data_IF_988794792814
#
_entry.id   IF_988794792814
#
_cell.length_a   1.000
_cell.length_b   1.000
_cell.length_c   1.000
_cell.angle_alpha   90.00
_cell.angle_beta   90.00
_cell.angle_gamma   90.00
#
_symmetry.space_group_name_H-M   'P 1'
#
loop_
_entity.id
_entity.type
_entity.pdbx_description
1 polymer ?
#
# COMPACT_ATOMS: atom_id res chain seq x y z
N UNK A 1 65.93 -12.86 -17.94
CA UNK A 1 64.99 -13.95 -17.71
C UNK A 1 64.71 -14.69 -16.76
N UNK A 2 64.37 -13.56 -15.49
CA UNK A 2 63.63 -14.42 -13.86
C UNK A 2 62.70 -15.02 -14.31
N UNK A 3 62.55 -16.53 -14.28
CA UNK A 3 61.27 -17.15 -13.86
C UNK A 3 60.74 -17.03 -12.36
N UNK A 4 59.88 -16.78 -12.04
CA UNK A 4 58.99 -16.66 -10.37
C UNK A 4 58.43 -17.69 -10.66
N UNK A 5 58.49 -18.73 -9.43
CA UNK A 5 57.26 -20.23 -9.25
C UNK A 5 56.39 -19.80 -8.56
N UNK A 6 55.35 -19.95 -8.95
CA UNK A 6 53.74 -19.75 -8.52
C UNK A 6 53.29 -19.51 -7.39
N UNK A 7 54.31 -19.94 -6.03
CA UNK A 7 53.59 -20.48 -5.19
C UNK A 7 53.81 -18.46 -3.90
N UNK A 8 54.59 -18.01 -4.78
CA UNK A 8 54.96 -16.81 -3.69
C UNK A 8 54.50 -15.68 -4.04
N UNK A 9 53.02 -15.72 -4.52
CA UNK A 9 51.63 -15.34 -4.85
C UNK A 9 50.63 -15.21 -4.26
N UNK A 10 50.89 -16.27 -3.37
CA UNK A 10 49.61 -16.91 -2.47
C UNK A 10 50.07 -16.26 -1.17
N UNK A 11 51.36 -16.40 -0.68
CA UNK A 11 51.61 -15.80 0.99
C UNK A 11 51.75 -14.40 0.89
N UNK A 12 51.45 -13.09 0.06
CA UNK A 12 50.96 -11.73 0.16
C UNK A 12 49.56 -11.25 0.26
N UNK A 13 48.71 -12.49 0.03
CA UNK A 13 47.18 -12.08 0.30
C UNK A 13 46.62 -12.29 1.63
N UNK A 14 47.39 -12.98 2.37
CA UNK A 14 46.67 -13.31 3.81
C UNK A 14 46.51 -12.78 5.06
N UNK A 15 47.70 -11.60 5.12
CA UNK A 15 48.32 -10.53 5.73
C UNK A 15 47.55 -9.20 5.70
N UNK A 16 46.87 -9.05 4.64
CA UNK A 16 45.83 -8.21 4.89
C UNK A 16 44.67 -7.58 5.42
N UNK A 17 44.22 -9.32 6.20
CA UNK A 17 42.58 -9.47 6.63
C UNK A 17 42.46 -8.98 7.63
N UNK A 18 43.61 -8.57 8.83
CA UNK A 18 43.83 -8.81 10.40
C UNK A 18 43.69 -7.48 11.01
N UNK A 19 43.04 -6.43 10.07
CA UNK A 19 43.29 -4.66 10.92
C UNK A 19 41.73 -3.81 10.81
N UNK A 20 40.76 -4.66 10.90
CA UNK A 20 39.34 -4.72 10.72
C UNK A 20 38.17 -4.62 12.00
N UNK A 21 38.53 -5.88 12.76
CA UNK A 21 37.93 -6.02 14.19
C UNK A 21 38.41 -4.72 15.08
N UNK A 22 37.29 -3.97 14.66
CA UNK A 22 37.20 -3.05 16.04
C UNK A 22 35.64 -3.35 16.61
N UNK A 23 36.31 -3.67 17.57
CA UNK A 23 35.00 -3.97 18.50
C UNK A 23 34.25 -2.48 19.26
N UNK A 24 33.23 -2.33 18.51
CA UNK A 24 32.45 -1.14 19.02
C UNK A 24 31.19 -1.45 20.26
N UNK A 25 32.05 -1.51 21.70
CA UNK A 25 31.02 -1.90 22.62
C UNK A 25 30.48 -0.03 22.71
N UNK A 26 28.81 -0.51 22.66
CA UNK A 26 27.73 0.73 23.10
C UNK A 26 27.29 0.57 24.58
N UNK A 27 27.40 1.88 24.96
CA UNK A 27 26.84 1.70 26.37
C UNK A 27 25.51 2.26 26.20
N UNK A 28 24.17 1.74 26.64
CA UNK A 28 23.07 2.19 26.85
C UNK A 28 22.74 2.82 28.38
N UNK A 29 22.84 4.06 28.21
CA UNK A 29 22.54 5.06 29.32
C UNK A 29 20.80 5.28 29.37
N UNK A 30 19.96 4.84 30.88
CA UNK A 30 19.14 4.63 31.30
C UNK A 30 18.30 6.21 31.03
N UNK A 31 17.00 5.91 30.53
CA UNK A 31 15.88 7.28 29.96
C UNK A 31 15.45 7.02 31.11
N UNK A 32 14.92 8.05 32.00
CA UNK A 32 13.49 8.71 33.12
C UNK A 32 12.85 8.37 32.37
N UNK A 33 11.55 8.49 33.04
CA UNK A 33 10.46 8.55 33.21
C UNK A 33 10.00 10.20 33.04
N UNK A 34 9.05 11.50 32.71
CA UNK A 34 9.10 12.67 32.87
C UNK A 34 7.31 12.32 32.58
N UNK A 35 6.59 12.89 34.08
CA UNK A 35 5.69 12.94 33.84
C UNK A 35 4.90 14.04 33.52
N UNK A 36 3.85 14.39 32.98
CA UNK A 36 2.91 15.69 32.57
C UNK A 36 2.43 15.93 33.75
N UNK A 37 3.07 17.20 33.87
CA UNK A 37 2.07 18.36 34.66
C UNK A 37 2.53 19.47 33.69
N UNK A 38 1.38 20.64 34.39
CA UNK A 38 1.60 22.12 33.28
C UNK A 38 1.36 21.95 32.12
N UNK A 39 0.15 22.45 31.91
CA UNK A 39 -0.55 23.31 31.38
C UNK A 39 -1.83 23.91 31.83
N UNK A 40 -1.83 24.92 32.75
CA UNK A 40 -3.08 25.41 33.05
C UNK A 40 -2.64 26.95 32.39
N UNK A 41 -3.41 27.73 31.75
CA UNK A 41 -3.68 29.05 31.31
C UNK A 41 -4.68 29.64 30.65
N UNK A 42 -6.01 29.92 31.35
CA UNK A 42 -6.98 30.38 31.06
C UNK A 42 -6.91 31.70 30.58
N UNK A 43 -6.97 32.52 29.66
CA UNK A 43 -7.82 33.95 29.17
C UNK A 43 -8.46 33.63 28.39
N UNK A 44 -9.18 34.61 28.58
CA UNK A 44 -10.53 34.84 28.16
C UNK A 44 -11.60 36.14 27.71
N UNK A 45 -11.80 36.52 26.79
CA UNK A 45 -13.21 37.20 26.05
C UNK A 45 -12.88 38.08 25.08
N UNK A 46 -13.80 39.12 23.93
CA UNK A 46 -15.11 38.23 23.77
C UNK A 46 -15.27 38.81 22.09
N UNK A 47 -16.88 38.36 21.89
CA UNK A 47 -17.60 38.88 20.77
C UNK A 47 -17.28 38.66 19.43
N UNK A 48 -18.48 38.36 18.91
CA UNK A 48 -19.29 38.61 17.27
C UNK A 48 -20.39 37.88 17.28
N UNK A 49 -21.41 38.69 17.24
CA UNK A 49 -22.90 37.94 17.07
C UNK A 49 -22.89 37.95 15.75
N UNK A 50 -23.91 36.76 15.06
CA UNK A 50 -24.27 36.55 13.57
C UNK A 50 -24.78 35.43 13.39
N UNK A 51 -26.24 35.35 13.36
CA UNK A 51 -27.06 34.60 12.89
C UNK A 51 -27.64 34.03 11.57
N UNK A 52 -27.43 32.37 11.18
CA UNK A 52 -27.99 32.30 9.82
C UNK A 52 -28.07 30.60 10.29
N UNK A 53 -29.56 30.01 10.00
CA UNK A 53 -29.87 29.08 10.36
C UNK A 53 -29.07 27.95 9.71
N UNK A 54 -29.13 26.59 9.77
CA UNK A 54 -28.78 25.38 9.04
C UNK A 54 -28.25 24.59 9.75
N UNK A 55 -29.39 23.34 10.13
CA UNK A 55 -29.55 22.22 10.92
C UNK A 55 -28.46 21.10 10.05
N UNK A 56 -27.78 20.63 10.94
CA UNK A 56 -27.15 19.57 10.57
C UNK A 56 -27.20 18.70 12.16
N UNK A 57 -27.15 17.55 12.17
CA UNK A 57 -27.62 16.59 13.17
C UNK A 57 -26.58 15.58 13.86
N UNK A 58 -26.16 16.24 14.79
CA UNK A 58 -25.63 14.77 16.00
C UNK A 58 -23.72 14.64 16.07
N UNK A 59 -23.02 15.58 16.73
CA UNK A 59 -22.40 15.10 17.74
C UNK A 59 -22.35 15.40 18.89
N UNK A 60 -22.84 14.53 19.69
CA UNK A 60 -22.58 14.11 20.92
C UNK A 60 -21.23 14.92 21.59
N UNK A 61 -20.25 15.35 22.09
CA UNK A 61 -19.59 16.12 22.79
C UNK A 61 -19.83 16.34 24.19
N UNK A 62 -19.26 15.06 24.80
CA UNK A 62 -20.22 15.20 26.28
C UNK A 62 -19.21 15.86 27.01
N UNK A 63 -19.81 16.79 27.41
CA UNK A 63 -17.95 18.58 27.95
C UNK A 63 -17.90 17.54 29.59
N UNK A 64 -16.05 17.80 29.38
CA UNK A 64 -15.35 17.50 29.78
C UNK A 64 -15.47 17.86 31.54
N UNK A 65 -16.45 19.13 31.59
CA UNK A 65 -16.63 19.36 32.99
C UNK A 65 -17.53 18.95 33.79
N UNK A 66 -18.75 18.24 32.78
CA UNK A 66 -19.49 17.14 33.35
C UNK A 66 -19.19 16.18 34.35
N UNK A 67 -18.41 15.58 33.59
CA UNK A 67 -17.29 14.57 33.99
C UNK A 67 -16.39 14.76 35.47
N UNK A 68 -16.23 16.08 35.28
CA UNK A 68 -15.28 16.55 36.50
C UNK A 68 -16.22 16.91 37.81
N UNK A 69 -17.22 17.48 37.39
CA UNK A 69 -17.87 17.81 38.72
C UNK A 69 -18.80 16.64 39.27
N UNK A 70 -18.76 15.58 38.25
CA UNK A 70 -19.81 14.17 38.95
C UNK A 70 -18.35 13.89 39.59
N UNK A 71 -17.41 13.23 39.53
CA UNK A 71 -16.13 12.64 40.12
C UNK A 71 -15.94 13.62 41.58
N UNK A 72 -15.80 14.80 41.47
CA UNK A 72 -15.18 15.46 42.85
C UNK A 72 -16.93 15.47 43.45
N UNK A 73 -17.68 15.35 43.17
CA UNK A 73 -18.98 15.01 44.11
C UNK A 73 -18.97 13.69 44.55
N UNK A 74 -18.13 13.02 44.25
CA UNK A 74 -17.71 11.48 44.82
C UNK A 74 -18.81 10.36 44.28
N UNK A 75 -19.71 10.79 43.47
CA UNK A 75 -20.42 9.83 42.52
C UNK A 75 -19.62 8.73 41.34
N UNK A 76 -19.07 8.08 42.32
CA UNK A 76 -18.44 6.86 41.17
C UNK A 76 -18.95 5.99 40.82
N UNK A 77 -20.77 5.30 41.22
CA UNK A 77 -21.20 4.36 40.82
C UNK A 77 -22.55 4.72 40.52
N UNK A 78 -22.57 5.00 39.73
CA UNK A 78 -24.18 5.27 38.78
C UNK A 78 -23.97 4.23 37.58
N UNK A 79 -23.42 3.10 37.54
CA UNK A 79 -23.52 2.35 36.43
C UNK A 79 -25.23 1.80 36.82
N UNK A 80 -26.10 2.19 37.44
CA UNK A 80 -27.63 1.91 37.74
C UNK A 80 -28.82 2.82 37.07
N UNK A 81 -28.01 3.96 35.93
CA UNK A 81 -28.98 4.50 35.47
C UNK A 81 -28.83 4.36 33.93
N UNK A 82 -28.47 3.45 32.90
CA UNK A 82 -28.11 3.58 31.93
C UNK A 82 -28.95 1.99 31.53
N UNK A 83 -30.23 1.96 31.89
CA UNK A 83 -31.09 0.93 31.54
C UNK A 83 -31.70 1.37 30.72
N UNK A 84 -31.09 0.93 29.45
CA UNK A 84 -32.08 0.81 27.95
C UNK A 84 -33.32 -0.25 28.22
N UNK A 85 -34.96 -0.43 27.63
CA UNK A 85 -35.24 -1.09 27.66
C UNK A 85 -35.22 -2.58 26.89
N UNK A 86 -34.78 -3.77 27.49
CA UNK A 86 -34.94 -4.83 27.28
C UNK A 86 -35.73 -5.14 25.74
N UNK A 87 -35.40 -5.68 24.70
CA UNK A 87 -36.41 -5.84 23.42
C UNK A 87 -36.40 -7.35 23.48
N UNK A 88 -37.58 -8.23 23.41
CA UNK A 88 -38.01 -9.34 23.71
C UNK A 88 -36.63 -10.35 23.22
N UNK A 89 -35.81 -11.00 23.67
CA UNK A 89 -34.65 -12.60 23.48
C UNK A 89 -36.21 -13.73 22.95
N UNK A 90 -36.34 -13.37 21.56
CA UNK A 90 -36.04 -15.16 20.59
C UNK A 90 -36.35 -15.08 19.14
N UNK A 91 -34.83 -15.57 18.52
CA UNK A 91 -34.74 -15.67 17.52
C UNK A 91 -33.17 -16.78 16.97
N UNK A 92 -33.41 -17.65 16.88
CA UNK A 92 -31.99 -18.36 16.38
C UNK A 92 -30.77 -18.02 16.05
N UNK A 93 -29.46 -18.15 16.46
CA UNK A 93 -28.17 -18.42 15.50
C UNK A 93 -28.18 -18.66 14.37
N UNK A 94 -28.46 -17.87 13.80
CA UNK A 94 -27.55 -18.24 11.95
C UNK A 94 -26.50 -17.67 11.82
N UNK A 95 -25.40 -18.13 11.65
CA UNK A 95 -23.80 -17.83 11.88
C UNK A 95 -23.49 -17.12 10.51
N UNK A 96 -23.47 -15.33 10.45
CA UNK A 96 -23.66 -14.76 9.18
C UNK A 96 -22.05 -14.46 8.87
N UNK A 97 -22.01 -13.86 7.76
CA UNK A 97 -20.49 -13.73 7.38
C UNK A 97 -19.70 -12.74 7.65
N UNK A 98 -18.63 -13.08 7.40
CA UNK A 98 -17.06 -12.51 8.47
C UNK A 98 -16.78 -11.27 7.95
N UNK A 99 -16.45 -9.85 8.65
CA UNK A 99 -16.36 -8.58 8.74
C UNK A 99 -16.75 -7.91 7.48
N UNK A 100 -17.41 -7.19 7.05
CA UNK A 100 -17.42 -6.45 5.88
C UNK A 100 -16.28 -5.49 6.05
N UNK A 101 -15.49 -5.59 5.27
CA UNK A 101 -13.90 -4.64 5.78
C UNK A 101 -14.66 -3.18 5.37
N UNK A 102 -14.13 -2.08 6.08
CA UNK A 102 -14.52 -0.75 5.92
C UNK A 102 -14.42 -0.44 4.54
N UNK A 103 -15.19 0.54 3.89
CA UNK A 103 -15.16 0.92 2.55
C UNK A 103 -13.80 1.52 2.61
N UNK A 104 -13.48 0.78 1.02
CA UNK A 104 -11.66 1.42 0.90
C UNK A 104 -11.80 2.41 0.17
N UNK A 105 -11.28 3.69 0.94
CA UNK A 105 -10.69 4.64 0.24
C UNK A 105 -9.79 4.42 -0.41
N UNK A 106 -9.56 5.42 -1.90
CA UNK A 106 -9.08 4.86 -3.61
C UNK A 106 -7.80 5.66 -2.86
N UNK A 107 -6.87 5.04 -3.82
CA UNK A 107 -5.28 4.90 -3.61
C UNK A 107 -5.15 6.63 -4.22
N UNK A 108 -3.93 6.86 -3.46
CA UNK A 108 -3.84 8.32 -4.26
C UNK A 108 -2.22 8.43 -5.20
N UNK A 109 -2.72 9.10 -6.15
CA UNK A 109 -1.56 8.87 -7.18
C UNK A 109 0.02 9.40 -6.43
N UNK A 110 1.24 9.22 -6.95
CA UNK A 110 2.30 9.67 -6.06
C UNK A 110 2.49 11.27 -6.01
N UNK A 111 3.56 11.82 -5.25
CA UNK A 111 3.97 12.89 -5.48
C UNK A 111 5.10 13.04 -6.76
N UNK A 112 4.77 14.29 -7.24
CA UNK A 112 5.71 14.66 -8.55
C UNK A 112 7.03 14.40 -8.27
N UNK A 113 7.81 14.65 -6.99
CA UNK A 113 9.33 14.37 -7.01
C UNK A 113 9.56 13.12 -7.12
N UNK A 114 8.57 11.61 -6.89
CA UNK A 114 8.70 10.48 -7.65
C UNK A 114 8.42 10.12 -8.79
N UNK A 115 7.81 10.82 -9.70
CA UNK A 115 7.71 10.51 -11.12
C UNK A 115 8.91 10.54 -11.39
N UNK A 116 9.01 9.46 -12.33
CA UNK A 116 10.92 9.59 -13.02
C UNK A 116 10.58 10.39 -14.30
N UNK A 117 9.54 9.77 -14.68
CA UNK A 117 8.77 9.93 -16.39
C UNK A 117 7.19 9.66 -16.67
N UNK A 118 6.75 10.86 -17.65
CA UNK A 118 5.54 10.44 -17.98
C UNK A 118 5.33 9.65 -19.53
N UNK A 119 4.92 9.35 -19.92
CA UNK A 119 4.68 8.11 -21.27
C UNK A 119 3.34 8.04 -21.94
N UNK A 120 3.10 8.65 -22.93
CA UNK A 120 1.76 8.48 -23.45
C UNK A 120 1.29 6.66 -23.83
N UNK A 121 0.49 6.23 -23.69
CA UNK A 121 0.44 4.45 -24.07
C UNK A 121 -0.97 4.42 -24.80
N UNK A 122 -1.18 3.20 -25.63
CA UNK A 122 -2.62 2.31 -25.47
C UNK A 122 -2.82 1.85 -24.40
N UNK A 123 -3.81 1.69 -23.53
CA UNK A 123 -3.83 0.77 -22.62
C UNK A 123 -4.94 0.16 -23.71
N UNK A 124 -5.17 -1.85 -23.17
CA UNK A 124 -6.36 -2.01 -23.17
C UNK A 124 -6.68 -2.78 -21.73
N UNK A 125 -7.65 -3.20 -21.89
CA UNK A 125 -7.94 -4.67 -20.50
C UNK A 125 -7.99 -5.84 -21.17
N UNK A 126 -7.31 -6.73 -20.10
CA UNK A 126 -7.05 -8.35 -20.12
C UNK A 126 -8.06 -9.43 -19.01
N UNK A 127 -7.85 -10.44 -19.45
CA UNK A 127 -8.46 -11.60 -18.00
C UNK A 127 -7.27 -12.64 -17.90
N UNK A 128 -7.83 -13.42 -17.06
CA UNK A 128 -7.24 -14.49 -16.86
C UNK A 128 -7.85 -15.79 -18.13
N UNK A 129 -9.40 -15.37 -18.54
CA UNK A 129 -9.53 -16.25 -19.08
C UNK A 129 -9.60 -16.56 -20.77
N UNK A 130 -9.98 -17.68 -21.72
CA UNK A 130 -9.84 -18.02 -22.56
C UNK A 130 -9.62 -17.16 -23.53
N UNK A 131 -10.48 -15.98 -23.83
CA UNK A 131 -10.85 -15.37 -24.61
C UNK A 131 -9.20 -14.28 -24.68
N UNK A 132 -8.44 -14.46 -23.37
CA UNK A 132 -7.21 -13.58 -23.41
C UNK A 132 -5.91 -14.63 -23.06
N UNK A 133 -6.29 -15.29 -22.65
CA UNK A 133 -5.01 -16.46 -22.45
C UNK A 133 -4.93 -18.02 -23.10
N UNK A 134 -5.78 -18.04 -23.89
CA UNK A 134 -6.23 -19.78 -24.44
C UNK A 134 -6.66 -20.38 -23.52
N UNK A 135 -6.47 -20.18 -21.56
CA UNK A 135 -6.23 -21.23 -20.70
C UNK A 135 -7.62 -21.03 -20.15
N UNK A 136 -8.06 -22.61 -19.38
CA UNK A 136 -9.44 -22.52 -18.85
C UNK A 136 -9.01 -22.72 -17.26
N UNK A 137 -9.88 -22.14 -16.23
CA UNK A 137 -10.23 -22.59 -14.81
C UNK A 137 -9.63 -23.90 -14.80
N UNK A 138 -8.64 -24.37 -13.64
CA UNK A 138 -7.85 -26.15 -13.71
C UNK A 138 -6.45 -26.05 -14.55
N UNK A 139 -6.19 -25.43 -15.45
CA UNK A 139 -5.47 -25.49 -16.05
C UNK A 139 -4.07 -25.06 -15.16
N UNK A 140 -2.58 -25.34 -15.18
CA UNK A 140 -2.09 -25.60 -14.45
C UNK A 140 -1.19 -23.84 -14.32
N UNK A 141 -1.02 -23.35 -15.70
CA UNK A 141 -0.77 -22.33 -16.30
C UNK A 141 -2.01 -21.06 -15.81
N UNK A 142 -3.37 -21.90 -15.64
CA UNK A 142 -4.01 -20.13 -15.58
C UNK A 142 -3.63 -19.61 -14.33
N UNK A 143 -4.42 -17.72 -14.73
CA UNK A 143 -3.70 -16.81 -14.26
C UNK A 143 -2.09 -16.39 -13.94
N UNK A 144 -1.10 -17.47 -14.46
CA UNK A 144 0.24 -17.18 -14.17
C UNK A 144 0.73 -16.12 -15.03
N UNK A 145 1.21 -14.83 -14.64
CA UNK A 145 1.97 -14.58 -15.53
C UNK A 145 3.31 -14.89 -16.42
N UNK A 146 3.82 -14.08 -17.39
CA UNK A 146 5.10 -14.33 -17.89
C UNK A 146 6.19 -14.52 -16.42
N UNK A 147 6.23 -13.58 -15.84
CA UNK A 147 7.12 -13.23 -14.83
C UNK A 147 7.33 -14.53 -13.36
N UNK A 148 6.11 -15.60 -13.82
CA UNK A 148 5.37 -16.36 -12.65
C UNK A 148 4.90 -16.10 -11.07
N UNK A 149 4.80 -14.83 -11.46
CA UNK A 149 3.37 -14.47 -10.34
C UNK A 149 2.06 -14.69 -10.71
N UNK A 150 0.82 -15.00 -9.61
CA UNK A 150 -0.26 -14.98 -10.36
C UNK A 150 -0.94 -13.48 -10.61
N UNK A 151 -1.74 -13.17 -11.86
CA UNK A 151 -2.75 -12.05 -11.70
C UNK A 151 -3.05 -11.62 -10.60
N UNK A 152 -3.27 -10.26 -10.35
CA UNK A 152 -4.10 -9.58 -9.40
C UNK A 152 -4.50 -8.50 -9.92
N UNK A 153 -5.81 -7.90 -9.70
CA UNK A 153 -6.41 -6.78 -9.84
C UNK A 153 -7.03 -6.69 -8.29
N UNK A 154 -6.48 -4.94 -8.05
CA UNK A 154 -7.24 -4.74 -6.94
C UNK A 154 -7.33 -3.21 -6.96
N UNK A 155 -8.07 -1.99 -6.96
CA UNK A 155 -8.20 -1.12 -7.09
C UNK A 155 -7.46 -0.17 -6.00
N UNK A 156 -7.25 -1.07 -4.72
CA UNK A 156 -7.16 -0.10 -3.43
C UNK A 156 -5.76 -0.35 -3.42
N UNK A 157 -4.78 -1.60 -3.65
CA UNK A 157 -3.55 -1.85 -3.93
C UNK A 157 -2.62 -1.95 -4.95
N UNK A 158 -1.84 -3.10 -5.10
CA UNK A 158 -1.59 -2.47 -6.40
C UNK A 158 -1.86 -4.26 -7.05
N UNK A 159 -2.02 -3.88 -8.66
CA UNK A 159 -2.39 -4.11 -9.77
C UNK A 159 -1.45 -5.17 -10.73
N UNK A 160 -1.80 -6.05 -11.57
CA UNK A 160 -0.40 -6.76 -12.27
C UNK A 160 -0.64 -6.56 -13.87
N UNK A 161 -0.07 -5.97 -14.73
CA UNK A 161 -0.01 -5.42 -15.73
C UNK A 161 0.43 -6.42 -16.85
N UNK A 162 0.72 -6.32 -17.90
CA UNK A 162 1.24 -6.20 -19.75
C UNK A 162 1.83 -5.12 -19.84
N UNK A 163 2.98 -5.49 -20.44
CA UNK A 163 3.81 -4.36 -20.93
C UNK A 163 4.63 -5.03 -22.27
N UNK A 164 5.73 -3.71 -22.97
CA UNK A 164 6.35 -4.50 -24.29
C UNK A 164 7.78 -4.21 -22.96
N UNK A 165 8.84 -5.35 -22.70
CA UNK A 165 10.14 -5.48 -21.87
C UNK A 165 10.52 -4.27 -22.30
N UNK A 166 11.26 -3.90 -23.70
CA UNK A 166 11.97 -2.92 -24.25
C UNK A 166 11.29 -1.60 -23.54
N UNK A 167 10.47 -1.20 -23.41
CA UNK A 167 9.74 -0.25 -23.31
C UNK A 167 9.31 -0.09 -21.08
N UNK A 168 8.90 -1.32 -20.81
CA UNK A 168 8.69 -1.06 -19.28
C UNK A 168 9.29 -2.64 -18.86
N UNK A 169 10.59 -2.92 -18.49
CA UNK A 169 11.12 -3.89 -17.87
C UNK A 169 9.88 -4.82 -16.87
N UNK A 170 10.28 -6.00 -16.88
CA UNK A 170 9.41 -6.37 -15.76
C UNK A 170 10.15 -6.01 -14.41
N UNK A 171 8.80 -5.98 -12.95
CA UNK A 171 8.73 -5.04 -12.31
C UNK A 171 8.70 -3.40 -12.07
N UNK A 172 8.29 -3.04 -13.27
CA UNK A 172 8.55 -1.81 -13.56
C UNK A 172 7.24 -1.25 -12.75
N UNK A 173 7.34 -0.09 -11.89
CA UNK A 173 5.67 0.54 -11.49
C UNK A 173 5.42 1.53 -12.16
N UNK A 174 4.11 1.77 -12.35
CA UNK A 174 2.98 2.59 -13.17
C UNK A 174 2.15 2.73 -12.17
N UNK A 175 2.22 4.16 -12.32
CA UNK A 175 0.76 4.47 -11.90
C UNK A 175 -0.06 5.54 -13.28
N UNK A 176 -1.86 4.75 -13.00
CA UNK A 176 -2.28 4.95 -14.14
C UNK A 176 -3.57 5.47 -13.89
N UNK A 177 -3.95 6.44 -14.15
CA UNK A 177 -4.91 7.43 -13.78
C UNK A 177 -6.23 6.38 -13.97
N UNK A 178 -6.97 6.43 -13.44
CA UNK A 178 -8.48 5.84 -13.39
C UNK A 178 -8.35 4.02 -13.02
N UNK A 179 -6.62 3.63 -12.95
CA UNK A 179 -6.86 2.19 -12.77
C UNK A 179 -6.01 2.01 -11.22
N UNK A 180 -4.90 2.77 -11.27
CA UNK A 180 -3.97 2.48 -9.56
C UNK A 180 -2.62 2.43 -9.82
N UNK A 181 -2.42 1.59 -8.97
CA UNK A 181 -0.76 1.53 -8.95
C UNK A 181 -0.87 0.02 -10.16
N UNK A 182 0.04 -0.02 -11.07
CA UNK A 182 0.54 -1.28 -11.93
C UNK A 182 2.01 -1.72 -11.37
N UNK A 183 2.10 -3.24 -11.51
CA UNK A 183 3.28 -3.51 -11.43
C UNK A 183 3.68 -4.70 -12.99
N UNK A 184 4.34 -4.25 -13.80
CA UNK A 184 4.43 -4.71 -14.98
C UNK A 184 5.22 -6.38 -14.86
N UNK A 185 4.26 -7.14 -14.78
CA UNK A 185 4.71 -8.93 -14.31
C UNK A 185 4.38 -9.67 -15.16
N UNK A 186 4.11 -9.37 -16.61
CA UNK A 186 3.58 -10.20 -17.89
C UNK A 186 3.81 -9.39 -19.05
N UNK A 187 4.05 -10.40 -20.06
CA UNK A 187 4.90 -9.74 -21.41
C UNK A 187 3.42 -10.67 -22.27
N UNK A 188 2.71 -9.73 -22.84
CA UNK A 188 1.80 -10.21 -24.40
C UNK A 188 2.52 -9.86 -25.36
N UNK A 189 2.39 -11.21 -26.77
CA UNK A 189 2.78 -11.32 -28.01
C UNK A 189 2.22 -9.75 -28.72
N UNK A 190 0.92 -9.32 -28.86
CA UNK A 190 0.53 -8.10 -29.04
C UNK A 190 0.81 -6.99 -28.34
N UNK A 191 1.50 -7.07 -27.44
CA UNK A 191 1.87 -5.58 -26.67
C UNK A 191 2.97 -5.06 -26.86
N UNK A 192 3.27 -4.77 -27.86
CA UNK A 192 4.66 -3.93 -28.09
C UNK A 192 4.58 -2.48 -28.15
N UNK A 193 5.55 -1.71 -28.49
CA UNK A 193 5.85 -0.49 -27.70
C UNK A 193 5.49 0.48 -26.56
N UNK A 194 4.86 0.93 -26.89
CA UNK A 194 3.60 2.07 -26.13
C UNK A 194 2.74 1.65 -25.60
N UNK A 195 2.42 0.24 -25.76
CA UNK A 195 1.46 -0.17 -25.58
C UNK A 195 0.96 -1.27 -24.16
N UNK A 196 0.17 -1.39 -23.49
CA UNK A 196 0.06 -1.64 -22.35
C UNK A 196 -1.22 -2.74 -22.17
N UNK A 197 -1.36 -3.61 -21.35
CA UNK A 197 -2.73 -4.36 -20.85
C UNK A 197 -3.03 -4.44 -19.68
N UNK A 198 -4.19 -3.80 -18.94
CA UNK A 198 -4.31 -3.89 -17.86
C UNK A 198 -5.59 -5.30 -17.24
N UNK A 199 -4.97 -5.83 -16.37
CA UNK A 199 -5.64 -7.08 -15.95
C UNK A 199 -7.01 -6.57 -14.95
N UNK A 200 -7.87 -7.51 -15.43
CA UNK A 200 -9.60 -7.63 -14.78
C UNK A 200 -9.98 -9.04 -14.83
N UNK A 201 -10.63 -8.94 -13.45
CA UNK A 201 -10.68 -10.55 -12.88
C UNK A 201 -12.06 -10.71 -14.35
N UNK A 202 -13.21 -9.79 -15.07
CA UNK A 202 -13.87 -10.59 -15.87
C UNK A 202 -13.96 -9.74 -17.05
N UNK A 203 -14.16 -9.80 -17.92
CA UNK A 203 -14.52 -9.44 -19.48
C UNK A 203 -15.65 -7.92 -19.33
N UNK A 204 -16.71 -8.37 -17.95
CA UNK A 204 -17.73 -6.97 -17.96
C UNK A 204 -16.92 -6.19 -17.13
N UNK A 205 -16.27 -6.45 -16.07
CA UNK A 205 -15.36 -4.88 -15.61
C UNK A 205 -14.31 -4.65 -17.05
N UNK A 206 -13.43 -5.05 -17.53
CA UNK A 206 -13.00 -4.40 -18.95
C UNK A 206 -13.92 -3.36 -19.86
N UNK A 207 -15.22 -4.06 -19.89
CA UNK A 207 -15.88 -2.91 -20.97
C UNK A 207 -16.94 -2.03 -20.16
N UNK A 208 -16.76 -1.81 -18.57
CA UNK A 208 -17.71 -1.19 -18.10
C UNK A 208 -16.43 0.19 -17.26
N UNK A 209 -15.21 -0.55 -16.89
CA UNK A 209 -13.84 0.59 -16.26
C UNK A 209 -13.53 1.09 -17.12
N UNK A 210 -12.86 0.52 -18.22
CA UNK A 210 -11.72 0.59 -18.99
C UNK A 210 -11.83 1.14 -20.76
N UNK A 211 -12.53 -0.28 -21.52
CA UNK A 211 -12.17 -0.31 -22.52
C UNK A 211 -10.67 -0.22 -23.34
N UNK A 212 -10.47 0.32 -24.47
CA UNK A 212 -9.62 0.62 -25.11
C UNK A 212 -9.59 2.69 -25.19
N UNK A 213 -8.33 2.66 -24.69
CA UNK A 213 -7.68 4.29 -24.50
C UNK A 213 -6.47 4.63 -24.81
N UNK A 214 -5.78 5.62 -25.40
CA UNK A 214 -4.86 6.23 -24.71
C UNK A 214 -4.58 7.57 -23.94
N UNK A 215 -3.78 7.31 -22.97
CA UNK A 215 -3.62 7.67 -21.42
C UNK A 215 -2.38 7.73 -21.09
N UNK A 216 -2.06 8.80 -20.42
CA UNK A 216 -0.63 9.47 -20.15
C UNK A 216 -0.13 8.25 -18.35
N UNK A 217 0.66 7.44 -18.50
CA UNK A 217 0.74 6.60 -17.06
C UNK A 217 2.52 7.48 -16.73
N UNK A 218 2.48 7.44 -15.12
CA UNK A 218 3.38 8.01 -15.01
C UNK A 218 4.32 6.57 -14.26
N UNK A 219 5.81 6.83 -14.99
CA UNK A 219 6.82 5.97 -14.72
C UNK A 219 7.44 6.24 -13.03
N UNK A 220 6.98 5.41 -11.97
CA UNK A 220 7.50 5.51 -10.70
C UNK A 220 8.95 4.72 -10.40
N UNK A 221 9.29 3.59 -11.03
CA UNK A 221 10.61 2.45 -10.92
C UNK A 221 10.68 2.00 -11.99
N UNK A 222 11.79 2.18 -12.87
CA UNK A 222 12.14 1.15 -13.93
C UNK A 222 11.98 -0.14 -13.10
N UNK A 223 12.11 -0.82 -13.79
CA UNK A 223 12.13 -2.66 -13.41
C UNK A 223 13.93 -3.24 -13.82
N UNK A 224 13.68 -3.85 -13.00
CA UNK A 224 15.05 -4.58 -13.16
C UNK A 224 14.95 -6.12 -13.75
N UNK A 225 13.83 -6.25 -14.53
CA UNK A 225 13.86 -7.58 -15.35
C UNK A 225 13.11 -8.36 -14.89
N UNK A 226 12.99 -8.40 -13.50
CA UNK A 226 12.24 -9.31 -12.74
C UNK A 226 10.96 -9.07 -11.94
N UNK A 227 10.30 -9.85 -11.73
CA UNK A 227 8.89 -9.27 -10.83
C UNK A 227 8.60 -10.67 -9.70
N UNK A 228 8.24 -10.36 -8.47
CA UNK A 228 8.67 -11.65 -7.74
C UNK A 228 6.96 -11.26 -6.76
N UNK A 229 6.96 -12.22 -6.07
CA UNK A 229 5.62 -12.48 -4.99
C UNK A 229 5.69 -12.01 -3.77
N UNK A 230 6.91 -11.44 -3.68
CA UNK A 230 7.70 -10.75 -2.57
C UNK A 230 7.22 -9.54 -3.11
N UNK A 231 7.61 -8.95 -4.16
CA UNK A 231 7.86 -7.58 -4.60
C UNK A 231 6.36 -7.13 -4.27
N UNK A 232 4.97 -7.99 -5.08
CA UNK A 232 3.76 -8.08 -4.82
C UNK A 232 3.44 -7.36 -3.85
N UNK A 233 3.42 -8.53 -2.90
CA UNK A 233 3.56 -8.27 -1.52
C UNK A 233 3.69 -7.36 -0.83
N UNK A 234 5.09 -6.99 -0.74
CA UNK A 234 5.85 -5.45 0.03
C UNK A 234 5.08 -4.26 -0.77
N UNK A 235 4.77 -4.16 -2.06
CA UNK A 235 4.09 -2.69 -2.77
C UNK A 235 3.14 -2.84 -2.48
N UNK A 236 2.11 -3.86 -2.21
CA UNK A 236 0.61 -4.04 -1.89
C UNK A 236 0.52 -4.12 -0.62
N UNK A 237 1.46 -4.10 0.48
CA UNK A 237 0.77 -3.89 1.88
C UNK A 237 1.08 -2.34 2.01
N UNK A 238 2.38 -1.93 1.56
CA UNK A 238 2.48 -0.39 1.81
C UNK A 238 1.39 0.37 0.84
N UNK A 239 1.02 0.56 -0.17
CA UNK A 239 -0.32 1.09 -0.59
C UNK A 239 -1.55 0.66 0.15
N UNK A 240 -1.90 -0.50 0.58
CA UNK A 240 -2.57 -1.11 1.46
C UNK A 240 -2.86 0.28 2.86
N UNK A 241 -1.45 0.28 3.59
CA UNK A 241 -0.93 1.13 5.06
C UNK A 241 -0.90 2.40 4.37
N UNK A 242 -0.23 2.89 3.51
CA UNK A 242 -0.04 4.46 3.33
C UNK A 242 -1.04 4.47 2.00
N UNK A 243 -1.87 4.27 1.47
CA UNK A 243 -2.62 4.97 0.18
C UNK A 243 -1.76 5.52 -1.10
N UNK A 244 -0.09 5.63 -0.76
CA UNK A 244 0.46 5.46 -2.10
C UNK A 244 1.79 4.28 -2.01
N UNK A 245 2.76 4.55 -2.89
CA UNK A 245 3.82 3.77 -2.39
C UNK A 245 4.81 4.73 -2.03
N UNK A 246 5.87 4.48 -0.56
CA UNK A 246 6.72 5.79 -0.45
C UNK A 246 7.82 5.12 -1.05
N UNK A 247 8.72 6.23 -1.20
CA UNK A 247 9.92 6.38 -1.98
C UNK A 247 10.99 5.17 -1.14
N UNK A 248 10.78 4.93 -0.05
CA UNK A 248 11.26 3.98 1.06
C UNK A 248 11.29 2.73 0.96
N UNK A 249 10.20 2.52 0.40
CA UNK A 249 9.75 0.92 0.03
C UNK A 249 10.25 0.84 -1.60
N UNK A 250 10.05 1.70 -2.14
CA UNK A 250 10.75 1.20 -4.13
C UNK A 250 12.08 1.03 -3.75
N UNK A 251 12.87 2.05 -2.84
CA UNK A 251 14.93 1.73 -2.96
C UNK A 251 15.03 -0.02 -2.31
N UNK A 252 14.17 -0.47 -1.10
CA UNK A 252 14.15 -1.26 -0.65
C UNK A 252 14.14 -3.02 -1.36
N UNK A 253 13.19 -3.05 -2.30
CA UNK A 253 12.69 -4.06 -2.83
C UNK A 253 13.36 -4.21 -4.03
N UNK A 254 14.75 -4.16 -4.07
CA UNK A 254 15.61 -4.29 -5.52
C UNK A 254 16.04 -5.75 -5.29
#
# INVERSE_FOLDING_TARGET
MIKWKTWQRVLCGSVLSAMLFSTWTSSAKAYNTILSESYSRIDSSPIYEGSRKGEVRGSEYVDLSVFYAMRAAGLSDLSRYITLPELPETAPKKTGPAKRRASSMPVLAPPEDQVLHTVKVTATGYTAGYESTGKKPGHPQYGITYSGVKVKRDKNTLSTIAADPDVFPLGSILYIPGYGYGIVADIGSAIKGRKIDLYFATTKQVFQEWGKKDVEVQVIKQGSGKCTEQMLRTFGNAIETYRFLPSSVLEEAI
#
